data_IF_370706307064
#
_entry.id   IF_370706307064
#
_cell.length_a   1.000
_cell.length_b   1.000
_cell.length_c   1.000
_cell.angle_alpha   90.00
_cell.angle_beta   90.00
_cell.angle_gamma   90.00
#
_symmetry.space_group_name_H-M   'P 1'
#
loop_
_entity.id
_entity.type
_entity.pdbx_description
1 polymer ?
#
# COMPACT_ATOMS: atom_id res chain seq x y z
N UNK A 1 2.34 0.51 -7.36
CA UNK A 1 1.34 1.23 -8.43
C UNK A 1 2.10 2.19 -9.74
N UNK A 2 0.78 2.96 -10.24
CA UNK A 2 1.34 3.67 -11.53
C UNK A 2 2.11 4.95 -10.95
N UNK A 3 3.07 5.53 -11.22
CA UNK A 3 4.04 7.07 -11.38
C UNK A 3 2.86 7.79 -11.56
N UNK A 4 1.63 8.14 -10.86
CA UNK A 4 0.94 9.44 -11.28
C UNK A 4 0.56 10.22 -9.82
N UNK A 5 0.00 11.26 -9.50
CA UNK A 5 -0.33 11.61 -7.93
C UNK A 5 -1.55 10.95 -7.74
N UNK A 6 -1.40 10.80 -6.54
CA UNK A 6 -3.00 10.69 -5.93
C UNK A 6 -2.57 8.86 -5.22
N UNK A 7 -2.07 8.09 -5.72
CA UNK A 7 -1.61 6.55 -5.55
C UNK A 7 -1.21 6.39 -3.92
N UNK A 8 -0.11 7.06 -3.72
CA UNK A 8 -0.38 6.76 -2.07
C UNK A 8 -0.93 7.92 -1.25
N UNK A 9 -2.00 8.50 -1.40
CA UNK A 9 -2.85 9.46 -1.02
C UNK A 9 -3.84 8.24 -0.75
N UNK A 10 -4.23 7.38 -2.24
CA UNK A 10 -5.52 6.82 -2.26
C UNK A 10 -5.21 5.04 -1.36
N UNK A 11 -3.84 4.64 -1.15
CA UNK A 11 -3.59 3.57 0.08
C UNK A 11 -3.44 4.49 1.49
N UNK A 12 -3.11 5.73 1.71
CA UNK A 12 -3.33 5.92 3.28
C UNK A 12 -4.91 6.05 3.25
N UNK A 13 -5.45 6.21 1.88
CA UNK A 13 -7.60 5.94 2.25
C UNK A 13 -7.46 5.39 3.16
N UNK A 14 -7.58 3.60 2.07
CA UNK A 14 -7.95 2.29 2.20
C UNK A 14 -7.20 1.95 3.72
N UNK A 15 -6.21 2.21 4.01
CA UNK A 15 -5.68 1.78 5.47
C UNK A 15 -6.85 2.44 6.56
N UNK A 16 -6.46 3.76 6.36
CA UNK A 16 -8.00 4.57 7.63
C UNK A 16 -8.79 4.30 7.66
N UNK A 17 -9.67 4.17 6.51
CA UNK A 17 -10.93 3.62 6.82
C UNK A 17 -10.68 1.62 6.74
N UNK A 18 -10.28 1.13 6.82
CA UNK A 18 -9.90 0.19 7.45
C UNK A 18 -9.68 0.27 9.15
N UNK A 19 -9.50 0.69 9.48
CA UNK A 19 -8.91 1.20 11.15
C UNK A 19 -7.87 0.60 11.61
N UNK A 20 -6.58 0.85 10.73
CA UNK A 20 -5.37 0.14 10.82
C UNK A 20 -4.44 1.41 10.99
N UNK A 21 -3.54 1.11 12.30
CA UNK A 21 -2.40 2.02 12.69
C UNK A 21 -1.41 2.41 11.59
N UNK A 22 -0.97 3.35 11.40
CA UNK A 22 0.33 3.25 10.26
C UNK A 22 1.60 3.32 11.31
N UNK A 23 2.20 2.88 11.23
CA UNK A 23 3.51 2.85 12.45
C UNK A 23 4.23 3.54 11.31
N UNK A 24 4.83 3.20 9.73
CA UNK A 24 6.04 3.35 8.95
C UNK A 24 5.03 3.62 7.22
N UNK A 25 5.34 4.77 7.02
CA UNK A 25 4.97 4.95 5.27
C UNK A 25 6.28 5.07 4.46
N UNK A 26 6.57 4.49 3.55
CA UNK A 26 7.79 5.25 2.32
C UNK A 26 6.96 5.01 1.01
N UNK A 27 7.46 6.24 -0.13
CA UNK A 27 7.30 5.89 -1.31
C UNK A 27 8.77 5.79 -1.73
N UNK A 28 8.73 4.82 -2.44
CA UNK A 28 10.48 4.67 -3.35
C UNK A 28 10.32 4.79 -4.90
N UNK A 29 10.95 5.44 -5.64
CA UNK A 29 11.02 4.96 -6.54
C UNK A 29 11.84 3.31 -7.10
N UNK A 30 11.39 2.76 -7.82
CA UNK A 30 11.64 1.40 -8.10
C UNK A 30 13.52 1.47 -8.82
N UNK A 31 14.35 1.35 -8.06
CA UNK A 31 15.92 1.21 -8.22
C UNK A 31 16.16 1.24 -10.07
N UNK A 32 17.04 2.36 -10.12
CA UNK A 32 17.76 2.27 -11.58
C UNK A 32 17.58 0.94 -12.09
N UNK A 33 16.66 0.62 -12.98
CA UNK A 33 16.50 -0.99 -13.61
C UNK A 33 14.91 -1.49 -13.51
N UNK A 34 14.02 -0.36 -12.82
CA UNK A 34 12.71 -0.80 -12.61
C UNK A 34 11.75 -0.49 -13.71
N UNK A 35 10.67 -0.54 -14.47
CA UNK A 35 9.85 -0.40 -15.06
C UNK A 35 9.31 1.28 -14.82
N UNK A 36 9.79 1.69 -15.93
CA UNK A 36 9.05 3.37 -16.54
C UNK A 36 7.93 3.06 -16.15
N UNK A 37 7.43 4.39 -15.35
CA UNK A 37 6.12 4.34 -14.87
C UNK A 37 5.33 3.81 -14.01
N UNK A 38 6.33 3.30 -12.84
CA UNK A 38 5.66 2.48 -11.93
C UNK A 38 6.74 3.07 -10.45
N UNK A 39 5.82 3.13 -9.23
CA UNK A 39 6.85 2.89 -8.17
C UNK A 39 6.07 2.14 -7.06
N UNK A 40 6.92 2.19 -6.13
CA UNK A 40 6.73 0.95 -5.23
C UNK A 40 6.05 2.08 -3.39
N UNK A 41 5.37 1.66 -2.98
CA UNK A 41 5.26 1.95 -1.39
C UNK A 41 5.38 1.01 -0.44
N UNK A 42 6.01 1.51 0.59
CA UNK A 42 5.90 0.32 1.90
C UNK A 42 5.42 0.80 3.00
N UNK A 43 4.72 0.01 3.52
CA UNK A 43 3.68 0.22 5.34
C UNK A 43 4.21 -0.82 6.08
N UNK A 44 4.34 -0.11 7.27
CA UNK A 44 4.26 -0.84 8.77
C UNK A 44 2.86 -0.97 9.14
N UNK A 45 1.89 -1.70 9.51
CA UNK A 45 0.43 -1.61 9.82
C UNK A 45 0.52 -2.55 11.19
N UNK A 46 -0.10 -1.62 11.82
CA UNK A 46 -0.52 -2.39 13.27
C UNK A 46 -1.53 -2.54 12.87
N UNK A 47 -2.57 -4.31 12.85
CA UNK A 47 -3.89 -5.00 12.89
C UNK A 47 -4.25 -5.18 13.88
N UNK A 48 -5.21 -6.01 14.48
CA UNK A 48 -6.15 -6.27 15.19
C UNK A 48 -6.15 -7.76 15.14
N UNK A 49 -5.78 -8.72 14.27
CA UNK A 49 -5.93 -10.29 13.55
C UNK A 49 -5.61 -10.22 12.48
N UNK A 50 -5.41 -11.39 12.08
CA UNK A 50 -5.33 -11.90 10.66
C UNK A 50 -6.44 -11.70 9.97
N UNK A 51 -7.55 -11.96 10.27
CA UNK A 51 -8.86 -11.28 9.75
C UNK A 51 -9.09 -9.85 8.61
N UNK A 52 -8.30 -9.21 10.14
CA UNK A 52 -7.73 -7.97 9.50
C UNK A 52 -6.79 -7.86 8.49
N UNK A 53 -5.64 -8.15 8.67
CA UNK A 53 -4.43 -8.20 7.79
C UNK A 53 -5.68 -8.80 6.10
N UNK A 54 -6.16 -9.92 6.27
CA UNK A 54 -6.87 -9.95 5.07
C UNK A 54 -7.78 -9.23 4.17
N UNK A 55 -8.68 -8.97 5.28
CA UNK A 55 -9.72 -7.39 4.93
C UNK A 55 -8.90 -5.95 3.89
N UNK A 56 -8.04 -5.69 4.49
CA UNK A 56 -7.34 -4.49 4.36
C UNK A 56 -6.14 -5.19 2.66
N UNK A 57 -5.80 -5.83 2.76
CA UNK A 57 -4.94 -6.36 1.38
C UNK A 57 -5.80 -6.24 0.43
N UNK A 58 -7.61 -7.68 0.95
CA UNK A 58 -8.33 -7.65 -0.30
C UNK A 58 -9.09 -6.13 -1.00
N UNK A 59 -8.64 -5.10 -0.41
CA UNK A 59 -9.19 -3.72 -0.54
C UNK A 59 -8.37 -3.14 -1.05
N UNK A 60 -7.13 -3.65 -0.57
CA UNK A 60 -5.76 -2.86 -1.78
C UNK A 60 -5.61 -3.56 -2.98
N UNK A 61 -6.21 -4.32 -2.94
CA UNK A 61 -6.28 -5.08 -4.17
C UNK A 61 -6.79 -5.05 -5.03
N UNK A 62 -8.29 -4.91 -4.65
CA UNK A 62 -9.40 -4.04 -5.14
C UNK A 62 -9.31 -3.20 -5.56
N UNK A 63 -8.71 -2.12 -5.30
CA UNK A 63 -8.37 -0.54 -5.93
C UNK A 63 -7.08 -0.58 -6.93
N UNK A 64 -7.09 -2.03 -6.88
CA UNK A 64 -5.81 -1.93 -8.25
C UNK A 64 -4.38 -2.19 -7.99
N UNK A 65 -3.96 -1.97 -6.88
CA UNK A 65 -2.59 -2.52 -6.54
C UNK A 65 -1.98 -3.88 -5.89
N UNK A 66 -1.06 -4.04 -6.82
CA UNK A 66 -0.20 -5.24 -6.00
C UNK A 66 0.46 -5.08 -4.71
N UNK A 67 0.18 -5.77 -3.83
CA UNK A 67 0.42 -6.56 -2.34
C UNK A 67 1.36 -7.40 -2.34
N UNK A 68 3.23 -7.14 -1.93
CA UNK A 68 3.51 -8.04 -1.57
C UNK A 68 3.72 -7.75 -0.01
N UNK A 69 3.98 -8.74 0.86
CA UNK A 69 4.78 -9.10 1.85
C UNK A 69 6.11 -9.52 2.21
N UNK A 70 6.45 -8.60 3.00
CA UNK A 70 8.11 -9.03 3.36
C UNK A 70 8.25 -9.28 4.46
#
# INVERSE_FOLDING_TARGET
>A
MTDKPGGFLQLIKIISENNANILNANQTRLSSGGAIGKQSAEFILETFDHDHIAKIRSEIEAAGFKVTEL
#
